data_IF_660990757740
#
_entry.id   IF_660990757740
#
_cell.length_a   1.000
_cell.length_b   1.000
_cell.length_c   1.000
_cell.angle_alpha   90.00
_cell.angle_beta   90.00
_cell.angle_gamma   90.00
#
_symmetry.space_group_name_H-M   'P 1'
#
loop_
_entity.id
_entity.type
_entity.pdbx_description
1 polymer ?
#
# COMPACT_ATOMS: atom_id res chain seq x y z
N UNK A 1 -36.96 -3.44 2.38
CA UNK A 1 -36.66 -2.35 3.44
C UNK A 1 -36.51 -3.36 4.84
N UNK A 2 -37.78 -4.00 5.08
CA UNK A 2 -38.45 -5.00 6.38
C UNK A 2 -37.01 -5.99 6.63
N UNK A 3 -37.36 -6.89 5.77
CA UNK A 3 -36.17 -7.60 5.58
C UNK A 3 -34.80 -7.64 5.75
N UNK A 4 -34.16 -6.19 5.31
CA UNK A 4 -32.78 -5.86 5.80
C UNK A 4 -32.73 -5.00 7.30
N UNK A 5 -33.69 -4.63 7.60
CA UNK A 5 -33.92 -4.16 9.15
C UNK A 5 -34.17 -5.78 10.29
N UNK A 6 -34.85 -6.68 9.78
CA UNK A 6 -34.62 -7.82 10.51
C UNK A 6 -33.00 -8.35 10.66
N UNK A 7 -32.79 -8.42 9.74
CA UNK A 7 -31.30 -8.39 10.16
C UNK A 7 -30.01 -7.86 10.53
N UNK A 8 -30.74 -6.56 11.09
CA UNK A 8 -29.86 -5.84 11.95
C UNK A 8 -28.62 -4.81 10.82
N UNK A 9 -29.41 -4.46 9.77
CA UNK A 9 -28.40 -3.71 8.89
C UNK A 9 -28.40 -2.80 8.66
N UNK A 10 -29.40 -1.94 9.07
CA UNK A 10 -30.03 -0.53 9.26
C UNK A 10 -31.03 -0.16 10.30
N UNK A 11 -30.22 -0.20 11.33
CA UNK A 11 -31.04 0.29 13.00
C UNK A 11 -31.48 1.52 12.77
N UNK A 12 -32.09 2.08 14.01
CA UNK A 12 -32.93 3.04 13.68
C UNK A 12 -33.75 3.78 12.36
N UNK A 13 -32.91 5.09 11.99
CA UNK A 13 -33.34 5.65 10.87
C UNK A 13 -32.73 4.92 9.55
N UNK A 14 -31.60 4.85 9.91
CA UNK A 14 -29.92 4.24 9.28
C UNK A 14 -30.06 3.12 7.69
N UNK A 15 -29.62 3.77 6.44
CA UNK A 15 -29.48 3.39 5.45
C UNK A 15 -30.82 3.88 4.80
N UNK A 16 -30.64 3.67 3.64
CA UNK A 16 -31.07 4.05 2.37
C UNK A 16 -30.95 3.11 0.75
N UNK A 17 -32.42 3.10 0.54
CA UNK A 17 -32.63 2.05 -0.71
C UNK A 17 -33.14 3.06 -1.86
N UNK A 18 -32.79 3.05 -3.15
CA UNK A 18 -33.58 3.44 -4.13
C UNK A 18 -33.43 2.01 -5.14
N UNK A 19 -34.42 2.72 -5.99
CA UNK A 19 -34.98 1.82 -7.31
C UNK A 19 -35.13 2.95 -8.25
N UNK A 20 -34.79 2.60 -9.48
CA UNK A 20 -35.51 3.56 -11.02
C UNK A 20 -36.24 2.93 -11.43
N UNK A 21 -37.28 3.73 -10.95
CA UNK A 21 -38.63 3.93 -12.03
C UNK A 21 -38.28 4.30 -13.70
N UNK A 22 -37.80 5.02 -13.73
CA UNK A 22 -37.78 5.73 -15.18
C UNK A 22 -36.31 5.80 -15.33
N UNK A 23 -35.05 6.13 -16.09
CA UNK A 23 -33.91 6.72 -16.94
C UNK A 23 -33.67 7.67 -17.87
N UNK A 24 -34.87 8.06 -18.40
CA UNK A 24 -34.95 9.62 -19.34
C UNK A 24 -36.33 9.85 -19.27
N UNK A 25 -36.17 11.39 -18.18
CA UNK A 25 -35.29 11.72 -17.67
C UNK A 25 -35.10 10.73 -16.32
N UNK A 26 -34.16 10.66 -15.65
CA UNK A 26 -33.71 9.45 -14.54
C UNK A 26 -35.11 10.33 -13.02
N UNK A 27 -35.40 9.09 -12.62
CA UNK A 27 -36.49 9.13 -11.54
C UNK A 27 -36.41 7.92 -10.51
N UNK A 28 -35.51 8.43 -9.35
CA UNK A 28 -35.26 7.03 -8.40
C UNK A 28 -36.36 6.94 -6.99
N UNK A 29 -36.93 5.84 -6.75
CA UNK A 29 -38.10 5.49 -5.97
C UNK A 29 -37.37 5.47 -4.46
N UNK A 30 -37.39 6.16 -3.87
CA UNK A 30 -36.91 5.77 -2.56
C UNK A 30 -37.75 6.19 -1.08
N UNK A 31 -37.28 5.38 -0.02
CA UNK A 31 -37.83 5.65 1.69
C UNK A 31 -37.36 7.06 1.52
N UNK A 32 -37.82 8.36 2.56
CA UNK A 32 -37.70 9.40 3.15
C UNK A 32 -36.50 9.32 3.76
N UNK A 33 -35.89 10.38 3.84
CA UNK A 33 -35.03 10.51 5.13
C UNK A 33 -35.80 10.39 6.35
N UNK A 34 -35.10 10.22 7.20
CA UNK A 34 -35.28 10.14 9.24
C UNK A 34 -36.59 9.28 9.22
N UNK A 35 -36.75 8.26 8.43
CA UNK A 35 -38.24 6.75 8.52
C UNK A 35 -37.00 5.32 9.26
N UNK A 36 -37.65 5.35 10.17
CA UNK A 36 -37.76 3.49 10.88
C UNK A 36 -38.03 2.91 9.35
N UNK A 37 -36.70 2.28 8.76
CA UNK A 37 -36.44 1.35 7.46
C UNK A 37 -37.44 0.00 7.49
N UNK A 38 -37.54 -0.01 8.68
CA UNK A 38 -38.66 -1.77 8.76
C UNK A 38 -40.29 -1.69 9.10
N UNK A 39 -40.56 -0.19 8.70
CA UNK A 39 -41.74 -0.32 9.12
C UNK A 39 -42.63 0.72 7.63
N UNK A 40 -41.79 1.06 6.96
CA UNK A 40 -42.20 2.20 5.98
C UNK A 40 -43.15 1.61 4.91
N UNK A 41 -44.02 1.65 4.56
CA UNK A 41 -45.54 1.47 3.83
C UNK A 41 -44.96 2.16 2.69
N UNK A 42 -45.30 1.49 1.52
CA UNK A 42 -45.24 2.05 0.40
C UNK A 42 -45.47 3.25 -0.03
N UNK A 43 -47.21 3.58 0.39
CA UNK A 43 -47.38 5.23 -0.13
C UNK A 43 -46.87 6.04 0.81
N UNK A 44 -45.33 5.80 1.41
CA UNK A 44 -44.63 7.18 1.76
C UNK A 44 -43.52 7.17 1.30
N UNK A 45 -43.27 6.14 0.48
CA UNK A 45 -42.14 6.52 -0.23
C UNK A 45 -42.60 7.54 -1.25
N UNK A 46 -40.87 8.25 -1.90
CA UNK A 46 -40.85 9.46 -2.86
C UNK A 46 -40.12 9.00 -3.95
N UNK A 47 -40.78 9.95 -4.94
CA UNK A 47 -39.62 9.94 -6.24
C UNK A 47 -39.19 11.44 -6.00
N UNK A 48 -37.98 10.78 -6.49
CA UNK A 48 -36.74 12.07 -6.37
C UNK A 48 -35.92 11.84 -8.24
N UNK A 49 -36.01 12.98 -8.59
CA UNK A 49 -35.04 13.20 -9.99
C UNK A 49 -33.40 13.07 -10.24
N UNK A 50 -33.23 13.46 -11.50
CA UNK A 50 -31.36 13.29 -11.50
C UNK A 50 -30.59 13.97 -10.56
N UNK A 51 -31.92 15.41 -10.46
CA UNK A 51 -30.96 15.81 -9.24
C UNK A 51 -30.78 16.53 -7.56
N UNK A 52 -31.72 14.92 -7.39
CA UNK A 52 -32.07 14.45 -5.77
C UNK A 52 -33.23 15.55 -5.12
N UNK A 53 -33.92 15.95 -6.34
CA UNK A 53 -34.77 17.23 -5.96
C UNK A 53 -36.63 16.14 -5.87
N UNK A 54 -36.89 15.86 -4.66
CA UNK A 54 -38.46 15.03 -4.24
C UNK A 54 -39.33 15.76 -5.27
N UNK A 55 -39.70 15.02 -6.46
CA UNK A 55 -40.95 14.94 -7.04
C UNK A 55 -42.19 14.40 -7.28
N UNK A 56 -42.20 13.61 -6.02
CA UNK A 56 -43.56 12.71 -5.94
C UNK A 56 -43.54 12.63 -4.20
N UNK A 57 -44.41 12.13 -3.25
CA UNK A 57 -44.82 11.99 -2.27
C UNK A 57 -44.37 13.09 -1.31
N UNK A 58 -44.17 12.83 0.25
CA UNK A 58 -43.88 13.23 1.38
C UNK A 58 -42.79 13.36 1.95
N UNK A 59 -41.78 14.08 2.40
CA UNK A 59 -41.18 13.85 3.04
C UNK A 59 -39.24 14.82 2.11
N UNK A 60 -38.93 14.74 3.15
CA UNK A 60 -36.96 14.93 2.33
C UNK A 60 -36.48 13.71 1.56
N UNK A 61 -35.58 14.05 0.97
CA UNK A 61 -34.68 12.58 0.34
C UNK A 61 -33.68 12.87 0.96
N UNK A 62 -33.13 11.66 1.14
CA UNK A 62 -31.40 11.55 2.14
C UNK A 62 -30.30 12.65 1.18
N UNK A 63 -29.77 12.92 1.96
CA UNK A 63 -28.41 13.67 1.52
C UNK A 63 -27.26 12.80 0.79
N UNK A 64 -27.47 11.08 0.90
CA UNK A 64 -27.08 10.44 0.35
C UNK A 64 -27.40 10.20 -0.97
N UNK A 65 -28.60 10.46 -1.31
CA UNK A 65 -29.47 10.37 -2.65
C UNK A 65 -27.97 10.48 -3.35
N UNK A 66 -27.47 11.62 -3.70
CA UNK A 66 -26.44 11.70 -4.55
C UNK A 66 -25.35 10.84 -4.98
N UNK A 67 -24.68 9.88 -4.11
CA UNK A 67 -24.36 8.82 -4.22
C UNK A 67 -25.42 7.65 -5.05
N UNK A 68 -26.37 7.22 -4.37
CA UNK A 68 -27.19 6.56 -5.34
C UNK A 68 -27.24 7.20 -6.52
N UNK A 69 -27.29 8.32 -6.68
CA UNK A 69 -27.70 8.50 -8.38
C UNK A 69 -26.13 8.76 -9.13
N UNK A 70 -24.93 8.92 -8.71
CA UNK A 70 -23.42 8.78 -9.00
C UNK A 70 -23.48 6.96 -9.52
N UNK A 71 -23.91 6.11 -8.74
CA UNK A 71 -23.58 4.49 -8.64
C UNK A 71 -24.87 4.40 -9.91
N UNK A 72 -26.12 4.84 -9.78
CA UNK A 72 -27.13 4.37 -11.13
C UNK A 72 -26.21 5.22 -12.58
N UNK A 73 -25.97 6.23 -12.75
CA UNK A 73 -24.99 6.67 -14.07
C UNK A 73 -24.05 5.84 -14.22
N UNK A 74 -22.95 5.82 -13.02
CA UNK A 74 -21.82 5.56 -13.62
C UNK A 74 -21.71 3.33 -13.73
N UNK A 75 -22.99 2.92 -13.25
CA UNK A 75 -22.98 1.07 -13.06
C UNK A 75 -23.85 1.34 -14.20
N UNK A 76 -24.80 1.43 -14.41
CA UNK A 76 -26.48 1.54 -15.30
C UNK A 76 -27.17 0.62 -14.22
N UNK A 77 -26.56 0.42 -12.93
CA UNK A 77 -27.89 -0.17 -12.27
C UNK A 77 -28.98 0.26 -11.67
N UNK A 78 -30.06 -0.49 -11.42
CA UNK A 78 -31.44 -0.41 -11.35
C UNK A 78 -32.13 -0.63 -9.94
N UNK A 79 -31.27 -0.68 -9.12
CA UNK A 79 -31.34 -0.55 -7.67
C UNK A 79 -29.83 -0.40 -6.69
N UNK A 80 -30.16 0.69 -5.74
CA UNK A 80 -29.17 0.79 -5.04
C UNK A 80 -29.66 0.11 -3.25
N UNK A 81 -28.82 -0.30 -2.72
CA UNK A 81 -29.12 -0.88 -1.12
C UNK A 81 -27.69 0.15 -0.50
N UNK A 82 -28.23 0.77 0.56
CA UNK A 82 -27.10 1.24 1.78
C UNK A 82 -27.28 0.54 3.09
N UNK A 83 -26.42 0.15 3.71
CA UNK A 83 -26.64 -0.49 5.10
C UNK A 83 -25.18 -0.11 6.36
N UNK A 84 -26.05 0.02 7.18
CA UNK A 84 -24.98 0.41 8.39
C UNK A 84 -24.57 -0.67 9.08
N UNK A 85 -24.51 -2.51 8.76
CA UNK A 85 -24.30 -3.26 9.69
C UNK A 85 -22.67 -3.12 10.42
N UNK A 86 -22.57 -4.27 11.54
CA UNK A 86 -21.45 -3.36 12.44
C UNK A 86 -20.22 -4.22 11.40
N UNK A 87 -20.55 -4.91 10.97
CA UNK A 87 -19.40 -5.37 10.06
C UNK A 87 -19.08 -4.65 8.96
N UNK A 88 -19.64 -4.34 8.09
CA UNK A 88 -19.07 -3.08 7.36
C UNK A 88 -18.83 -1.60 7.83
N UNK A 89 -19.11 -1.20 9.20
CA UNK A 89 -18.83 -0.05 9.57
C UNK A 89 -17.47 -0.16 10.12
N UNK A 90 -17.48 -1.39 10.94
CA UNK A 90 -15.91 -1.81 11.54
C UNK A 90 -15.02 -2.00 10.43
N UNK A 91 -15.22 -2.80 9.78
CA UNK A 91 -13.76 -3.37 8.26
C UNK A 91 -13.90 -1.91 7.77
N UNK A 92 -14.71 -1.63 7.40
CA UNK A 92 -14.65 -0.06 6.67
C UNK A 92 -13.51 1.00 7.36
N UNK A 93 -13.95 1.48 8.78
CA UNK A 93 -13.35 1.93 9.47
C UNK A 93 -12.06 1.78 9.98
N UNK A 94 -11.48 0.49 10.38
CA UNK A 94 -10.06 -0.11 9.92
C UNK A 94 -9.29 0.15 8.74
N UNK A 95 -9.88 -0.22 7.70
CA UNK A 95 -9.14 -0.48 6.28
C UNK A 95 -8.68 1.46 5.84
N UNK A 96 -10.19 2.17 6.08
CA UNK A 96 -10.29 3.18 5.59
C UNK A 96 -8.65 4.16 6.60
N UNK A 97 -8.21 3.44 7.15
CA UNK A 97 -6.91 4.42 7.57
C UNK A 97 -5.53 4.27 6.26
N UNK A 98 -5.96 3.44 5.50
CA UNK A 98 -4.80 3.34 4.43
C UNK A 98 -5.35 3.96 2.97
N UNK A 99 -4.27 4.46 2.35
CA UNK A 99 -4.54 4.93 1.01
C UNK A 99 -3.46 4.20 0.03
N UNK A 100 -4.37 3.58 -1.14
CA UNK A 100 -5.93 3.31 -1.49
C UNK A 100 -6.15 1.96 -0.34
N UNK A 101 -7.16 2.44 -0.68
CA UNK A 101 -8.00 1.67 1.02
C UNK A 101 -9.08 1.08 0.10
N UNK A 102 -8.85 -0.41 0.11
CA UNK A 102 -9.76 -1.54 -0.49
C UNK A 102 -9.45 -3.12 0.68
N UNK A 103 -11.31 -3.54 0.80
CA UNK A 103 -10.95 -4.57 1.38
C UNK A 103 -10.84 -5.41 0.62
N UNK A 104 -9.57 -6.31 1.08
CA UNK A 104 -9.40 -7.94 0.22
C UNK A 104 -10.47 -8.78 0.78
N UNK A 105 -10.81 -9.73 0.06
CA UNK A 105 -11.92 -10.71 0.50
C UNK A 105 -11.62 -12.05 -0.35
N UNK A 106 -10.61 -12.86 0.15
CA UNK A 106 -10.04 -13.84 -0.91
C UNK A 106 -10.53 -15.59 -0.20
N UNK A 107 -10.46 -16.69 -1.18
CA UNK A 107 -10.59 -17.39 -0.68
C UNK A 107 -12.17 -18.68 -0.16
N UNK A 108 -12.91 -17.28 -0.17
CA UNK A 108 -14.30 -17.38 0.33
C UNK A 108 -15.29 -18.06 -0.80
N UNK A 109 -15.99 -18.87 -0.05
CA UNK A 109 -17.51 -19.75 -1.39
C UNK A 109 -18.10 -18.51 -1.87
N UNK A 110 -18.79 -17.87 -0.81
CA UNK A 110 -19.75 -17.01 -1.36
C UNK A 110 -19.09 -15.70 -1.78
N UNK A 111 -18.31 -15.63 -2.76
CA UNK A 111 -17.31 -15.13 -3.40
C UNK A 111 -18.31 -15.16 -4.96
N UNK A 112 -18.37 -16.50 -5.48
CA UNK A 112 -18.76 -17.10 -6.60
C UNK A 112 -20.83 -16.04 -6.75
N UNK A 113 -21.30 -15.68 -5.82
CA UNK A 113 -22.25 -15.39 -6.18
C UNK A 113 -22.25 -14.07 -6.16
N UNK A 114 -21.29 -13.15 -6.74
CA UNK A 114 -21.10 -11.80 -7.10
C UNK A 114 -21.04 -11.69 -8.50
N UNK A 115 -21.89 -10.66 -9.41
CA UNK A 115 -21.76 -10.87 -10.61
C UNK A 115 -19.94 -11.21 -11.29
N UNK A 116 -19.84 -11.95 -11.75
CA UNK A 116 -18.85 -11.99 -12.85
C UNK A 116 -17.43 -12.80 -12.47
N UNK A 117 -17.86 -13.48 -10.69
CA UNK A 117 -16.85 -14.56 -10.04
C UNK A 117 -17.30 -15.34 -10.05
N UNK A 118 -16.63 -16.73 -10.85
CA UNK A 118 -17.15 -17.65 -11.18
C UNK A 118 -16.25 -19.23 -10.40
N UNK A 119 -15.12 -18.94 -9.51
CA UNK A 119 -14.45 -18.77 -8.49
C UNK A 119 -14.51 -18.92 -7.12
N UNK A 120 -14.11 -19.92 -6.02
CA UNK A 120 -13.93 -19.26 -4.52
C UNK A 120 -12.40 -18.88 -4.70
N UNK A 121 -11.38 -19.32 -5.80
CA UNK A 121 -9.96 -19.35 -5.05
C UNK A 121 -9.55 -17.99 -6.15
N UNK A 122 -10.05 -16.81 -5.63
CA UNK A 122 -9.98 -15.29 -6.02
C UNK A 122 -9.69 -14.61 -5.30
N UNK A 123 -9.63 -13.72 -5.18
CA UNK A 123 -9.65 -12.18 -4.90
C UNK A 123 -10.34 -11.24 -4.82
N UNK A 124 -11.24 -10.95 -4.36
CA UNK A 124 -11.99 -9.73 -4.74
C UNK A 124 -11.77 -7.96 -3.60
N UNK A 125 -11.50 -7.09 -4.49
CA UNK A 125 -11.17 -6.00 -3.97
C UNK A 125 -12.38 -4.83 -3.52
N UNK A 126 -12.45 -4.87 -2.50
CA UNK A 126 -14.01 -3.92 -2.33
C UNK A 126 -13.36 -2.15 -1.80
N UNK A 127 -13.33 -1.32 -2.83
CA UNK A 127 -13.41 -0.36 -2.64
C UNK A 127 -13.98 0.41 -1.13
N UNK A 128 -12.62 1.32 -0.27
CA UNK A 128 -12.91 2.15 0.97
C UNK A 128 -12.92 3.40 0.67
N UNK A 129 -13.87 3.87 0.80
CA UNK A 129 -13.93 5.52 1.04
C UNK A 129 -13.77 6.19 2.08
N UNK A 130 -13.05 7.06 2.43
CA UNK A 130 -13.21 8.07 3.32
C UNK A 130 -14.58 8.45 3.77
N UNK A 131 -15.04 8.52 4.83
CA UNK A 131 -16.28 9.63 5.40
C UNK A 131 -16.14 11.05 4.61
N UNK A 132 -17.24 11.48 4.02
CA UNK A 132 -17.09 12.68 4.20
C UNK A 132 -18.63 13.11 3.94
N UNK A 133 -18.53 14.25 4.80
CA UNK A 133 -20.04 15.17 4.75
C UNK A 133 -21.01 15.76 3.74
N UNK A 134 -19.69 15.75 3.12
CA UNK A 134 -20.13 16.92 1.59
C UNK A 134 -20.24 15.21 0.58
N UNK A 135 -21.65 15.21 0.59
CA UNK A 135 -21.63 14.09 -0.64
C UNK A 135 -21.60 14.21 -2.26
N UNK A 136 -21.57 16.12 -1.96
CA UNK A 136 -21.04 16.25 -3.72
C UNK A 136 -19.69 15.56 -4.19
N UNK A 137 -18.87 16.14 -2.93
CA UNK A 137 -17.56 15.80 -3.39
C UNK A 137 -17.01 14.09 -2.92
N UNK A 138 -17.98 13.39 -2.09
CA UNK A 138 -18.37 12.14 -1.82
C UNK A 138 -18.46 10.92 -3.18
N UNK A 139 -19.32 11.67 -3.99
CA UNK A 139 -20.04 11.26 -4.94
C UNK A 139 -18.86 11.57 -6.26
N UNK A 140 -18.67 12.35 -6.24
CA UNK A 140 -17.17 13.02 -6.96
C UNK A 140 -16.01 11.85 -7.13
N UNK A 141 -15.44 11.65 -5.97
CA UNK A 141 -14.50 10.72 -5.53
C UNK A 141 -15.03 9.28 -5.50
N UNK A 142 -16.46 8.96 -5.83
CA UNK A 142 -16.74 7.43 -5.65
C UNK A 142 -16.50 7.46 -7.27
N UNK A 143 -16.88 8.18 -7.92
CA UNK A 143 -17.24 8.13 -9.42
C UNK A 143 -15.95 7.08 -10.08
N UNK A 144 -14.96 7.68 -10.17
CA UNK A 144 -13.86 6.26 -11.01
C UNK A 144 -13.53 5.12 -10.37
N UNK A 145 -14.30 4.50 -9.39
CA UNK A 145 -14.07 3.55 -8.47
C UNK A 145 -15.43 2.83 -9.21
N UNK A 146 -16.55 3.25 -9.18
CA UNK A 146 -17.69 2.62 -9.57
C UNK A 146 -18.01 1.38 -11.03
N UNK A 147 -16.84 1.59 -11.53
CA UNK A 147 -16.51 0.52 -13.10
C UNK A 147 -15.94 -0.25 -12.85
N UNK A 148 -14.87 -0.53 -11.65
CA UNK A 148 -14.66 -1.71 -11.43
C UNK A 148 -14.65 -2.18 -9.77
N UNK A 149 -15.63 -1.63 -9.40
CA UNK A 149 -16.31 -2.40 -7.82
C UNK A 149 -17.19 -3.29 -8.13
N UNK A 150 -16.84 -4.42 -7.07
CA UNK A 150 -17.73 -5.93 -7.31
C UNK A 150 -18.76 -5.87 -7.02
N UNK A 151 -20.16 -4.77 -7.82
CA UNK A 151 -20.76 -4.55 -6.92
C UNK A 151 -21.39 -3.78 -5.53
N UNK A 152 -20.33 -3.40 -4.94
CA UNK A 152 -20.09 -3.03 -3.82
C UNK A 152 -19.18 -1.97 -3.60
N UNK A 153 -19.46 -1.10 -2.34
CA UNK A 153 -18.32 0.10 -2.35
C UNK A 153 -18.54 0.52 -0.36
N UNK A 154 -17.51 0.75 0.15
CA UNK A 154 -17.74 0.98 1.63
C UNK A 154 -16.96 2.33 1.98
N UNK A 155 -18.44 2.95 2.58
CA UNK A 155 -17.49 4.43 3.58
C UNK A 155 -16.95 3.93 4.36
N UNK A 156 -15.32 4.63 4.93
CA UNK A 156 -15.08 4.39 6.35
C UNK A 156 -16.19 4.59 7.74
N UNK A 157 -16.03 3.41 8.54
CA UNK A 157 -17.41 3.79 9.54
C UNK A 157 -18.58 4.30 9.01
N UNK A 158 -18.59 4.10 8.57
CA UNK A 158 -20.19 4.60 7.61
C UNK A 158 -21.09 3.48 7.49
N UNK A 159 -20.22 2.39 6.21
CA UNK A 159 -21.35 0.97 5.86
C UNK A 159 -20.78 0.76 4.46
N UNK A 160 -21.97 0.08 4.08
CA UNK A 160 -21.78 -0.50 2.85
C UNK A 160 -22.75 -0.07 1.51
N UNK A 161 -22.38 0.34 0.13
CA UNK A 161 -23.27 0.54 -0.83
C UNK A 161 -23.37 -1.05 -1.81
N UNK A 162 -24.46 -1.12 -1.76
CA UNK A 162 -24.83 -2.55 -3.09
C UNK A 162 -25.79 -2.03 -3.96
N UNK A 163 -25.30 -2.73 -5.55
CA UNK A 163 -25.93 -2.14 -6.31
C UNK A 163 -26.42 -3.58 -7.16
N UNK A 164 -27.39 -3.45 -8.03
CA UNK A 164 -27.94 -4.37 -9.45
C UNK A 164 -28.80 -3.90 -10.34
N UNK A 165 -28.36 -4.52 -11.20
CA UNK A 165 -29.39 -4.09 -12.63
C UNK A 165 -30.85 -4.17 -12.01
N UNK A 166 -31.44 -4.99 -11.07
CA UNK A 166 -32.87 -4.61 -10.43
C UNK A 166 -32.63 -4.98 -9.01
N UNK A 167 -33.68 -5.05 -8.14
CA UNK A 167 -33.97 -4.71 -6.72
C UNK A 167 -33.81 -6.20 -6.13
N UNK A 168 -33.80 -7.38 -6.86
CA UNK A 168 -33.90 -8.71 -6.59
C UNK A 168 -31.96 -8.94 -6.80
N UNK A 169 -31.49 -8.31 -7.89
CA UNK A 169 -29.83 -8.70 -7.36
C UNK A 169 -29.13 -7.48 -6.80
N UNK A 170 -29.65 -6.60 -6.87
CA UNK A 170 -29.13 -5.72 -5.64
C UNK A 170 -28.96 -6.42 -4.36
N UNK A 171 -30.28 -6.85 -4.28
CA UNK A 171 -30.50 -7.55 -2.64
C UNK A 171 -29.86 -8.63 -2.89
N UNK A 172 -29.07 -9.58 -3.64
CA UNK A 172 -28.68 -10.72 -3.87
C UNK A 172 -27.08 -9.98 -3.38
N UNK A 173 -26.40 -9.33 -3.93
CA UNK A 173 -25.41 -8.77 -4.33
C UNK A 173 -24.96 -7.66 -2.34
N UNK A 174 -26.08 -7.30 -2.16
CA UNK A 174 -26.06 -6.62 -0.65
C UNK A 174 -25.79 -8.07 0.47
N UNK A 175 -26.87 -9.05 0.51
CA UNK A 175 -26.87 -10.26 0.97
C UNK A 175 -25.22 -11.15 1.17
N UNK A 176 -25.36 -11.22 -0.18
CA UNK A 176 -23.49 -11.61 -0.17
C UNK A 176 -22.24 -11.47 0.35
N UNK A 177 -22.45 -9.29 0.31
CA UNK A 177 -21.00 -8.98 0.87
C UNK A 177 -21.34 -8.47 2.03
N UNK A 178 -22.59 -8.39 3.00
CA UNK A 178 -22.47 -8.28 3.88
C UNK A 178 -22.31 -9.67 4.95
N UNK A 179 -22.47 -11.04 3.88
CA UNK A 179 -21.87 -12.28 4.61
C UNK A 179 -20.46 -12.13 4.34
N UNK A 180 -19.91 -11.72 3.23
CA UNK A 180 -18.65 -11.87 3.32
C UNK A 180 -18.14 -10.89 4.58
N UNK A 181 -18.75 -9.63 4.60
CA UNK A 181 -17.79 -9.20 6.02
C UNK A 181 -18.42 -9.87 7.22
N UNK A 182 -19.14 -10.17 7.57
CA UNK A 182 -19.57 -10.81 8.56
C UNK A 182 -18.32 -11.82 8.74
N UNK A 183 -18.09 -13.29 7.58
CA UNK A 183 -17.09 -13.49 8.01
C UNK A 183 -15.59 -13.19 7.97
N UNK A 184 -15.20 -12.16 7.57
CA UNK A 184 -14.21 -11.24 7.27
C UNK A 184 -13.56 -10.87 8.87
N UNK A 185 -15.11 -9.70 9.49
CA UNK A 185 -14.23 -9.76 11.10
C UNK A 185 -14.85 -10.92 11.68
N UNK A 186 -15.68 -11.58 11.48
CA UNK A 186 -15.13 -13.30 12.44
C UNK A 186 -13.18 -14.04 12.33
N UNK A 187 -13.45 -14.00 10.94
CA UNK A 187 -11.86 -14.06 10.76
C UNK A 187 -10.71 -13.85 11.82
N UNK A 188 -10.81 -12.00 11.45
CA UNK A 188 -10.10 -11.52 12.90
C UNK A 188 -9.98 -11.67 13.98
N UNK A 189 -11.12 -11.79 14.79
CA UNK A 189 -11.39 -11.79 16.06
C UNK A 189 -10.86 -13.37 15.95
N UNK A 190 -11.16 -14.43 15.45
CA UNK A 190 -10.32 -15.76 15.50
C UNK A 190 -8.96 -15.88 15.06
N UNK A 191 -8.46 -14.88 14.67
CA UNK A 191 -7.09 -14.46 14.61
C UNK A 191 -6.63 -13.49 15.55
N UNK A 192 -6.37 -13.50 16.74
CA UNK A 192 -5.81 -12.41 17.70
C UNK A 192 -4.68 -11.91 17.59
N UNK A 193 -3.62 -12.84 16.53
CA UNK A 193 -2.26 -12.54 16.18
C UNK A 193 -2.28 -11.33 15.30
N UNK A 194 -3.31 -11.14 14.64
CA UNK A 194 -3.73 -9.91 13.69
C UNK A 194 -4.34 -8.77 14.36
N UNK A 195 -4.70 -8.62 15.46
CA UNK A 195 -4.86 -8.24 16.19
C UNK A 195 -4.08 -7.78 17.61
N UNK A 196 -3.18 -8.43 17.70
CA UNK A 196 -2.02 -8.09 18.72
C UNK A 196 -1.17 -6.80 18.58
N UNK A 197 -1.39 -5.83 18.72
CA UNK A 197 -0.04 -4.79 18.58
C UNK A 197 0.89 -5.53 19.33
N UNK A 198 2.26 -5.10 18.47
CA UNK A 198 3.09 -5.13 19.32
C UNK A 198 3.78 -3.40 19.18
N UNK A 199 3.68 -3.43 20.88
CA UNK A 199 3.72 -1.97 21.66
C UNK A 199 6.03 -2.04 22.16
N UNK A 200 6.77 -1.11 21.75
CA UNK A 200 7.98 -1.03 22.18
C UNK A 200 7.55 0.38 22.79
N UNK A 201 8.22 0.07 23.97
CA UNK A 201 8.39 1.45 24.98
C UNK A 201 10.05 2.32 24.99
N UNK A 202 9.54 3.44 25.44
CA UNK A 202 11.63 4.12 25.56
C UNK A 202 11.84 3.89 24.26
N UNK A 203 11.43 4.38 22.75
CA UNK A 203 11.98 5.09 21.87
C UNK A 203 11.84 6.50 21.33
N UNK A 204 12.68 6.87 20.90
CA UNK A 204 12.41 8.17 20.68
C UNK A 204 13.08 8.32 18.57
N UNK A 205 13.78 7.46 18.63
CA UNK A 205 14.73 7.34 17.16
C UNK A 205 14.50 5.56 16.36
N UNK A 206 13.73 5.70 15.06
CA UNK A 206 14.02 4.69 14.34
C UNK A 206 14.89 4.44 13.59
N UNK A 207 15.32 3.33 12.92
CA UNK A 207 16.39 2.90 12.01
C UNK A 207 15.65 1.64 11.38
N UNK A 208 15.35 2.05 9.69
CA UNK A 208 15.10 1.26 9.18
C UNK A 208 16.35 1.47 8.51
N UNK A 209 16.06 -0.72 8.16
CA UNK A 209 16.66 -1.46 6.41
C UNK A 209 15.50 -0.90 5.46
N UNK A 210 15.91 -1.52 4.27
CA UNK A 210 14.82 -1.35 3.02
C UNK A 210 14.51 -3.06 2.75
N UNK A 211 15.24 -3.45 2.35
CA UNK A 211 14.99 -4.50 1.82
C UNK A 211 14.68 -5.38 2.18
N UNK A 212 13.11 -6.13 2.27
CA UNK A 212 12.39 -7.05 3.76
C UNK A 212 12.48 -6.06 4.58
N UNK A 213 12.05 -4.83 4.71
CA UNK A 213 11.84 -3.72 5.53
C UNK A 213 10.73 -2.81 5.43
N UNK A 214 11.43 -2.59 4.09
CA UNK A 214 10.11 -1.21 3.90
C UNK A 214 10.19 -1.51 1.95
N UNK A 215 10.68 -2.05 1.59
CA UNK A 215 10.91 -2.10 0.16
C UNK A 215 10.85 -4.08 -0.21
N UNK A 216 9.95 -4.51 -0.90
CA UNK A 216 10.24 -5.96 -1.47
C UNK A 216 11.79 -6.14 -1.32
N UNK A 217 12.68 -7.26 -1.46
CA UNK A 217 14.26 -8.21 -1.98
C UNK A 217 14.13 -7.62 -3.35
N UNK A 218 12.91 -8.42 -3.95
CA UNK A 218 13.04 -8.98 -4.95
C UNK A 218 12.73 -7.50 -6.08
N UNK A 219 12.76 -6.31 -5.34
CA UNK A 219 12.71 -4.91 -6.41
C UNK A 219 14.10 -4.70 -6.46
N UNK A 220 15.36 -4.70 -5.73
CA UNK A 220 16.34 -4.89 -6.29
C UNK A 220 16.91 -5.91 -7.63
N UNK A 221 17.14 -6.84 -7.16
CA UNK A 221 17.40 -8.10 -7.86
C UNK A 221 16.42 -8.20 -9.42
N UNK A 222 15.02 -7.88 -9.39
CA UNK A 222 14.58 -8.11 -10.31
C UNK A 222 13.83 -7.11 -11.15
N UNK A 223 14.22 -5.82 -10.64
CA UNK A 223 13.95 -4.42 -11.54
C UNK A 223 15.15 -3.37 -11.25
N UNK A 224 15.97 -3.53 -10.35
CA UNK A 224 16.47 -2.28 -10.51
C UNK A 224 18.02 -3.23 -11.08
N UNK A 225 18.78 -4.07 -11.46
CA UNK A 225 19.50 -4.58 -11.69
C UNK A 225 19.16 -4.82 -13.20
N UNK A 226 18.60 -5.81 -13.13
CA UNK A 226 17.73 -5.65 -15.32
C UNK A 226 17.91 -4.51 -15.59
N UNK A 227 17.17 -3.47 -15.14
CA UNK A 227 17.19 -1.98 -15.53
C UNK A 227 18.44 -1.29 -16.11
N UNK A 228 19.46 -1.43 -14.70
CA UNK A 228 20.70 -1.00 -15.25
C UNK A 228 21.09 -1.65 -16.37
N UNK A 229 21.54 -2.96 -16.06
CA UNK A 229 21.98 -4.03 -17.75
C UNK A 229 21.58 -3.71 -18.30
N UNK A 230 20.49 -3.33 -18.88
CA UNK A 230 19.32 -3.21 -20.11
C UNK A 230 19.91 -2.02 -20.80
N UNK A 231 19.99 -0.98 -19.78
CA UNK A 231 20.00 0.92 -20.32
C UNK A 231 21.03 1.13 -20.16
N UNK A 232 22.38 -0.16 -19.68
CA UNK A 232 23.61 0.41 -19.65
C UNK A 232 24.34 1.41 -21.22
N UNK A 233 23.90 0.31 -22.44
CA UNK A 233 24.51 1.19 -23.29
C UNK A 233 23.56 2.90 -24.25
N UNK A 234 22.25 2.59 -23.88
CA UNK A 234 22.00 3.98 -24.19
C UNK A 234 22.60 4.91 -23.07
N UNK A 235 22.40 4.58 -22.06
CA UNK A 235 22.96 5.79 -21.22
C UNK A 235 24.59 6.32 -21.32
N UNK A 236 25.01 5.35 -21.68
CA UNK A 236 26.52 5.08 -22.19
C UNK A 236 26.56 6.38 -23.15
N UNK A 237 25.61 6.24 -24.30
CA UNK A 237 25.58 6.94 -25.47
C UNK A 237 25.06 8.18 -25.31
N UNK A 238 24.24 8.34 -24.28
CA UNK A 238 23.22 9.65 -24.69
C UNK A 238 24.29 10.69 -23.57
N UNK A 239 25.53 10.28 -22.53
CA UNK A 239 25.92 11.08 -22.04
C UNK A 239 27.39 11.11 -22.20
N UNK A 240 27.67 10.89 -23.27
CA UNK A 240 29.44 10.47 -23.70
C UNK A 240 30.25 12.00 -23.47
N UNK A 241 29.79 12.94 -23.26
CA UNK A 241 29.99 14.26 -22.73
C UNK A 241 29.95 14.87 -21.35
N UNK A 242 29.41 13.57 -20.56
CA UNK A 242 29.33 13.85 -19.15
C UNK A 242 31.08 13.73 -18.41
N UNK A 243 31.44 14.76 -17.98
CA UNK A 243 33.18 14.38 -17.31
C UNK A 243 32.87 13.08 -15.53
N UNK A 244 31.54 13.06 -15.03
CA UNK A 244 31.67 12.56 -14.13
C UNK A 244 31.37 10.87 -14.58
N UNK A 245 31.06 10.23 -15.49
CA UNK A 245 30.71 9.76 -16.36
C UNK A 245 32.20 8.76 -16.45
N UNK A 246 32.95 10.07 -17.75
CA UNK A 246 34.08 9.40 -17.80
C UNK A 246 35.52 8.99 -17.11
N UNK A 247 34.84 9.45 -16.07
CA UNK A 247 35.80 9.43 -14.83
C UNK A 247 35.76 7.95 -13.97
N UNK A 248 34.48 7.87 -13.96
CA UNK A 248 33.35 6.44 -13.72
C UNK A 248 33.90 5.16 -14.96
N UNK A 249 33.81 5.66 -15.67
CA UNK A 249 34.40 4.71 -17.17
C UNK A 249 35.65 4.39 -16.72
N UNK A 250 36.96 5.32 -16.53
CA UNK A 250 38.05 5.21 -16.07
C UNK A 250 38.48 4.16 -15.16
N UNK A 251 37.53 4.55 -14.33
CA UNK A 251 37.68 3.00 -13.17
C UNK A 251 37.14 2.07 -13.58
N UNK A 252 36.41 1.87 -13.96
CA UNK A 252 35.65 0.77 -14.50
C UNK A 252 36.82 -0.32 -14.96
N UNK A 253 37.28 0.55 -16.11
CA UNK A 253 38.03 0.13 -16.95
C UNK A 253 39.11 -0.49 -16.33
N UNK A 254 39.90 0.64 -15.13
CA UNK A 254 41.15 0.01 -14.81
C UNK A 254 40.80 -1.41 -14.30
N UNK A 255 39.97 -1.48 -13.08
CA UNK A 255 39.23 -2.64 -12.27
C UNK A 255 39.26 -3.70 -13.49
N UNK A 256 38.69 -3.43 -14.50
CA UNK A 256 38.30 -4.82 -16.27
C UNK A 256 39.96 -5.41 -16.25
N UNK A 257 40.81 -4.34 -15.94
CA UNK A 257 42.67 -4.92 -16.49
C UNK A 257 43.06 -5.86 -15.75
N UNK A 258 42.28 -5.81 -14.19
CA UNK A 258 42.83 -6.51 -12.97
C UNK A 258 42.13 -7.94 -12.77
N UNK A 259 40.73 -7.58 -13.06
CA UNK A 259 39.54 -8.82 -13.29
C UNK A 259 40.18 -10.02 -13.93
N UNK A 260 40.85 -11.54 -13.11
CA UNK A 260 41.22 -12.27 -13.18
C UNK A 260 39.96 -13.31 -13.33
N UNK A 261 38.39 -12.87 -12.90
CA UNK A 261 37.33 -13.82 -13.15
C UNK A 261 36.71 -13.06 -14.00
N UNK A 262 36.63 -12.44 -14.61
CA UNK A 262 36.16 -11.52 -16.02
C UNK A 262 37.07 -12.20 -16.93
N UNK A 263 38.11 -12.52 -16.89
CA UNK A 263 39.17 -12.53 -18.05
C UNK A 263 38.93 -14.46 -17.88
N UNK A 264 38.99 -14.78 -17.03
CA UNK A 264 38.07 -16.40 -16.75
C UNK A 264 37.11 -16.74 -17.94
N UNK A 265 36.16 -15.75 -17.42
CA UNK A 265 34.49 -16.13 -18.14
C UNK A 265 34.60 -15.44 -19.56
N UNK A 266 36.15 -15.18 -20.28
CA UNK A 266 36.44 -15.08 -21.18
C UNK A 266 35.80 -13.32 -21.95
N UNK A 267 36.00 -12.38 -20.28
CA UNK A 267 35.78 -10.61 -20.56
C UNK A 267 37.28 -10.12 -20.50
N UNK A 268 37.94 -10.54 -21.62
CA UNK A 268 39.81 -10.04 -21.66
C UNK A 268 39.37 -8.47 -21.97
N UNK A 269 40.03 -7.76 -21.43
CA UNK A 269 40.23 -6.32 -21.54
C UNK A 269 41.26 -6.05 -22.62
N UNK A 270 40.58 -5.07 -23.68
CA UNK A 270 40.59 -4.98 -25.38
C UNK A 270 40.67 -6.40 -26.51
N UNK A 271 40.43 -7.43 -26.18
CA UNK A 271 39.83 -8.38 -26.99
C UNK A 271 38.56 -8.18 -27.86
N UNK A 272 37.92 -7.19 -28.22
CA UNK A 272 36.57 -6.95 -28.96
C UNK A 272 35.25 -6.98 -27.87
N UNK A 273 35.74 -6.95 -26.44
CA UNK A 273 34.94 -6.52 -25.80
C UNK A 273 34.59 -5.37 -25.39
N UNK A 274 33.49 -4.44 -24.99
CA UNK A 274 32.98 -3.40 -24.32
C UNK A 274 33.09 -3.04 -22.87
N UNK A 275 33.10 -2.15 -22.22
CA UNK A 275 33.31 -1.53 -21.58
C UNK A 275 32.07 -2.01 -20.57
N UNK A 276 30.84 -2.19 -21.85
CA UNK A 276 29.86 -2.09 -21.19
C UNK A 276 28.88 -3.55 -21.26
N UNK A 277 30.30 -4.63 -21.47
CA UNK A 277 29.86 -6.58 -21.17
C UNK A 277 29.98 -6.17 -20.54
N UNK A 278 31.19 -5.59 -20.00
CA UNK A 278 32.17 -5.78 -18.58
C UNK A 278 30.93 -5.42 -17.40
N UNK A 279 30.19 -3.96 -17.53
CA UNK A 279 29.84 -3.67 -16.70
C UNK A 279 28.37 -4.79 -16.43
N UNK A 280 27.58 -4.98 -17.44
CA UNK A 280 26.83 -6.16 -17.22
C UNK A 280 27.36 -7.20 -16.57
N UNK A 281 28.61 -7.98 -16.95
CA UNK A 281 28.77 -9.21 -16.20
C UNK A 281 29.09 -8.95 -14.64
N UNK A 282 29.46 -7.29 -14.50
CA UNK A 282 29.62 -7.36 -13.02
C UNK A 282 27.94 -7.22 -12.42
N UNK A 283 27.38 -6.59 -12.56
CA UNK A 283 26.00 -6.51 -12.88
C UNK A 283 25.34 -8.08 -12.03
N UNK A 284 25.27 -9.14 -13.09
CA UNK A 284 25.35 -9.98 -13.12
C UNK A 284 25.93 -11.09 -11.99
N UNK A 285 26.74 -10.53 -11.66
CA UNK A 285 27.39 -11.60 -10.76
C UNK A 285 27.72 -10.49 -9.46
N UNK A 286 26.58 -9.78 -9.33
CA UNK A 286 26.52 -8.98 -7.69
C UNK A 286 27.86 -7.97 -7.44
N UNK A 287 28.80 -7.68 -7.96
CA UNK A 287 30.16 -7.39 -7.69
C UNK A 287 30.18 -5.71 -6.48
N UNK A 288 30.67 -6.11 -6.01
CA UNK A 288 30.24 -4.97 -5.22
C UNK A 288 31.39 -3.66 -5.50
N UNK A 289 31.52 -3.04 -6.57
CA UNK A 289 32.67 -2.20 -7.08
C UNK A 289 32.00 -0.88 -7.03
N UNK A 290 32.77 0.10 -6.46
CA UNK A 290 32.39 1.40 -5.59
C UNK A 290 31.80 2.25 -7.28
N UNK A 291 32.65 2.38 -8.22
CA UNK A 291 32.09 2.84 -9.43
C UNK A 291 31.29 2.58 -10.25
N UNK A 292 31.00 0.99 -10.52
CA UNK A 292 29.25 0.45 -10.84
C UNK A 292 28.64 0.97 -9.83
N UNK A 293 28.59 0.96 -8.67
CA UNK A 293 27.56 1.73 -7.57
C UNK A 293 27.15 2.57 -8.05
N UNK A 294 28.13 3.54 -8.12
CA UNK A 294 27.86 5.23 -8.90
C UNK A 294 27.16 5.35 -10.43
N UNK A 295 27.56 4.36 -11.12
CA UNK A 295 26.93 4.63 -12.36
C UNK A 295 25.52 3.44 -12.44
N UNK A 296 25.19 2.70 -11.32
CA UNK A 296 23.79 2.09 -11.55
C UNK A 296 22.93 3.32 -10.91
N UNK A 297 23.43 4.02 -9.72
CA UNK A 297 23.31 5.15 -9.02
C UNK A 297 22.04 6.32 -10.29
N UNK A 298 23.12 6.59 -10.94
CA UNK A 298 22.92 7.43 -12.26
C UNK A 298 22.05 7.24 -13.09
N UNK A 299 22.40 5.93 -13.71
CA UNK A 299 21.19 5.07 -14.66
C UNK A 299 19.57 4.84 -14.04
N UNK A 300 19.59 4.79 -12.32
CA UNK A 300 18.30 4.76 -11.81
C UNK A 300 17.72 6.51 -11.49
N UNK A 301 18.69 7.05 -11.49
CA UNK A 301 18.16 8.69 -11.43
C UNK A 301 17.40 9.00 -12.46
N UNK A 302 17.88 8.78 -14.13
CA UNK A 302 17.08 8.74 -15.06
C UNK A 302 16.13 8.16 -15.15
N UNK A 303 16.11 6.81 -14.94
CA UNK A 303 14.82 6.04 -14.96
C UNK A 303 13.19 6.27 -14.24
N UNK A 304 13.87 6.93 -12.89
CA UNK A 304 13.05 7.63 -11.88
C UNK A 304 12.59 8.79 -12.62
N UNK A 305 13.39 9.78 -13.04
CA UNK A 305 12.76 11.06 -13.79
C UNK A 305 11.85 10.79 -14.85
N UNK A 306 12.23 9.40 -15.48
CA UNK A 306 11.50 9.14 -16.91
C UNK A 306 9.97 8.32 -16.58
N UNK A 307 9.75 7.89 -14.87
CA UNK A 307 9.03 7.26 -14.70
C UNK A 307 8.71 5.84 -14.96
N UNK A 308 9.49 5.49 -15.61
CA UNK A 308 10.12 3.76 -15.61
C UNK A 308 10.36 3.06 -14.67
N UNK A 309 10.83 3.70 -13.53
CA UNK A 309 11.28 3.04 -12.25
C UNK A 309 10.18 3.46 -11.27
N UNK A 310 9.81 3.01 -10.37
CA UNK A 310 8.95 3.28 -9.10
C UNK A 310 9.09 2.50 -8.37
N UNK A 311 8.95 2.50 -7.04
CA UNK A 311 9.64 1.75 -5.72
C UNK A 311 8.44 1.18 -5.44
N UNK A 312 8.30 -0.08 -5.18
CA UNK A 312 7.37 -0.48 -4.15
C UNK A 312 7.14 -0.83 -2.80
N UNK A 313 7.13 -0.21 -2.36
CA UNK A 313 6.96 -0.17 -0.71
C UNK A 313 5.98 -0.97 -0.39
N UNK A 314 5.81 -1.73 0.46
CA UNK A 314 5.21 -2.54 1.39
C UNK A 314 3.94 -1.57 1.70
N UNK A 315 2.88 -2.11 1.17
CA UNK A 315 1.33 -1.31 1.47
C UNK A 315 1.54 -0.25 3.04
N UNK A 316 2.07 -0.80 4.05
CA UNK A 316 1.36 -0.89 5.52
C UNK A 316 2.80 0.55 5.52
N UNK A 317 3.92 0.59 4.49
CA UNK A 317 4.80 1.31 5.16
C UNK A 317 5.15 2.78 5.04
N UNK A 318 3.98 3.61 4.15
CA UNK A 318 3.67 4.98 3.81
C UNK A 318 2.88 5.54 5.11
N UNK A 319 2.06 4.54 5.14
CA UNK A 319 0.95 5.12 6.88
C UNK A 319 1.97 4.86 8.30
N UNK A 320 2.52 4.02 7.68
CA UNK A 320 3.76 3.62 9.34
C UNK A 320 4.21 5.00 9.89
N UNK A 321 5.07 5.39 8.73
CA UNK A 321 6.05 6.02 8.29
C UNK A 321 5.50 7.76 8.89
N UNK A 322 4.49 8.28 8.37
CA UNK A 322 3.76 9.18 8.54
C UNK A 322 3.06 8.79 9.98
N UNK A 323 2.84 8.53 10.85
CA UNK A 323 2.09 8.28 12.00
C UNK A 323 3.25 8.25 12.88
N UNK A 324 4.45 7.89 12.61
CA UNK A 324 5.71 7.80 13.56
C UNK A 324 6.60 9.28 13.48
N UNK A 325 6.13 9.74 12.03
CA UNK A 325 6.71 11.02 12.16
C UNK A 325 5.52 11.86 12.64
N UNK A 326 4.42 12.01 12.77
CA UNK A 326 3.63 12.91 13.09
C UNK A 326 3.74 12.93 15.03
N UNK A 327 4.02 11.66 15.65
CA UNK A 327 4.28 10.91 16.77
C UNK A 327 5.39 12.03 17.61
N UNK A 328 6.38 12.64 16.73
CA UNK A 328 7.67 13.13 17.03
C UNK A 328 8.77 12.44 17.30
N UNK A 329 8.89 10.86 16.43
CA UNK A 329 9.91 10.20 16.39
C UNK A 329 11.01 10.90 14.99
N UNK A 330 11.98 10.47 15.33
CA UNK A 330 12.84 10.65 14.31
C UNK A 330 13.53 9.38 13.56
N UNK A 331 12.97 9.61 11.80
CA UNK A 331 13.23 8.35 10.87
C UNK A 331 14.24 8.10 10.56
N UNK A 332 15.83 7.53 10.34
CA UNK A 332 16.48 7.27 9.49
C UNK A 332 16.56 5.96 8.62
N UNK A 333 17.36 5.88 7.72
CA UNK A 333 17.73 4.74 7.11
C UNK A 333 19.31 3.91 7.51
N UNK A 334 19.29 2.96 7.37
CA UNK A 334 20.69 2.03 6.97
C UNK A 334 20.69 0.98 5.96
N UNK A 335 21.03 1.28 4.90
CA UNK A 335 21.14 0.23 3.66
C UNK A 335 22.49 0.17 3.17
N UNK A 336 22.20 -1.27 2.63
CA UNK A 336 23.89 -1.42 1.71
C UNK A 336 24.02 -0.41 0.29
N UNK A 337 22.56 0.04 0.27
CA UNK A 337 22.69 0.92 -1.31
C UNK A 337 23.29 2.46 -0.79
N UNK A 338 23.74 2.94 -1.56
CA UNK A 338 24.32 4.04 -1.32
C UNK A 338 23.20 5.34 -0.97
N UNK A 339 23.57 6.37 -0.08
CA UNK A 339 22.80 7.23 0.43
C UNK A 339 21.55 7.94 -1.11
N UNK A 340 22.69 8.48 -2.44
CA UNK A 340 21.61 8.95 -3.46
C UNK A 340 20.72 7.67 -3.88
N UNK A 341 21.12 6.09 -3.66
CA UNK A 341 20.19 5.12 -4.32
C UNK A 341 18.96 4.99 -3.15
N UNK A 342 18.79 5.08 -1.85
CA UNK A 342 18.13 5.24 -1.12
C UNK A 342 17.11 6.71 -1.38
N UNK A 343 17.95 7.76 -1.15
CA UNK A 343 16.74 8.88 -1.70
C UNK A 343 15.98 8.68 -3.10
N UNK A 344 16.54 8.22 -4.04
CA UNK A 344 15.82 7.90 -5.24
C UNK A 344 15.16 7.51 -4.79
N UNK A 345 14.68 6.16 -4.41
CA UNK A 345 13.98 4.67 -4.04
C UNK A 345 12.83 5.85 -2.89
N UNK A 346 13.01 6.21 -2.20
CA UNK A 346 11.84 7.04 -1.10
C UNK A 346 11.28 8.24 -2.22
N UNK A 347 12.41 9.31 -3.06
CA UNK A 347 11.45 10.03 -3.77
C UNK A 347 10.60 9.40 -4.81
N UNK A 348 10.59 8.10 -4.93
CA UNK A 348 9.75 8.03 -6.47
C UNK A 348 9.42 6.37 -6.30
N UNK A 349 8.82 6.69 -4.74
CA UNK A 349 7.53 5.21 -4.47
C UNK A 349 6.27 5.48 -5.09
N UNK A 350 5.79 4.28 -4.73
CA UNK A 350 4.34 3.98 -5.34
C UNK A 350 3.44 4.84 -4.25
N UNK A 351 4.21 5.88 -2.73
CA UNK A 351 2.86 6.65 -2.41
C UNK A 351 3.77 8.36 -2.31
N UNK A 352 4.50 8.43 -4.05
CA UNK A 352 5.03 9.64 -3.88
C UNK A 352 6.30 9.90 -3.32
N UNK A 353 6.95 11.18 -3.19
CA UNK A 353 8.12 11.26 -2.82
C UNK A 353 7.79 11.59 -1.20
N UNK A 354 8.67 11.10 -0.37
CA UNK A 354 8.37 10.91 1.19
C UNK A 354 9.68 10.60 1.86
N UNK A 355 10.41 11.40 1.29
CA UNK A 355 12.15 11.49 1.98
C UNK A 355 11.70 12.11 2.51
N UNK A 356 10.99 12.91 2.85
CA UNK A 356 11.03 14.31 4.04
C UNK A 356 10.71 13.78 5.64
N UNK A 357 10.27 12.24 5.39
CA UNK A 357 10.19 11.54 7.06
C UNK A 357 11.53 11.60 7.77
N UNK A 358 12.35 11.49 6.82
CA UNK A 358 13.89 11.09 6.88
C UNK A 358 14.89 12.07 7.39
N UNK A 359 14.99 12.19 8.64
CA UNK A 359 15.75 13.09 9.01
C UNK A 359 17.62 12.81 8.79
N UNK A 360 17.72 11.24 8.87
CA UNK A 360 19.08 10.83 8.41
C UNK A 360 19.24 9.36 7.76
N UNK A 361 20.74 9.72 7.01
CA UNK A 361 20.68 8.46 6.04
C UNK A 361 22.19 7.58 5.93
N UNK A 362 22.26 6.45 6.21
CA UNK A 362 23.41 5.87 6.41
C UNK A 362 23.65 4.64 5.07
N UNK A 363 24.72 4.52 4.53
CA UNK A 363 25.28 2.98 4.52
C UNK A 363 26.46 2.78 4.26
N UNK A 364 26.85 1.76 3.89
CA UNK A 364 27.62 1.13 4.51
C UNK A 364 29.48 1.43 4.21
N UNK A 365 29.27 3.08 4.39
CA UNK A 365 30.71 3.77 4.42
C UNK A 365 30.93 4.30 6.13
N UNK A 366 29.90 4.37 6.72
CA UNK A 366 29.62 3.89 8.27
C UNK A 366 30.23 3.05 8.84
N UNK A 367 30.02 1.80 8.06
CA UNK A 367 30.55 0.21 8.64
C UNK A 367 29.59 -0.44 7.91
N UNK A 368 30.31 -1.79 7.95
CA UNK A 368 29.23 -3.03 7.89
C UNK A 368 28.20 -2.73 8.99
N UNK A 369 27.18 -3.55 7.97
CA UNK A 369 25.63 -3.90 8.52
C UNK A 369 25.57 -4.67 9.81
N UNK A 370 26.70 -5.69 9.82
CA UNK A 370 26.87 -7.41 10.65
C UNK A 370 27.85 -6.76 12.25
N UNK A 371 28.88 -5.36 12.20
CA UNK A 371 29.35 -4.80 12.97
C UNK A 371 28.40 -3.74 14.05
N UNK A 372 28.84 -3.89 15.40
CA UNK A 372 28.33 -3.94 16.31
C UNK A 372 28.18 -1.53 16.23
N UNK A 373 30.04 -1.79 16.06
CA UNK A 373 30.33 -0.29 16.20
C UNK A 373 29.54 0.59 14.92
N UNK A 374 29.31 -0.25 13.80
CA UNK A 374 28.27 0.78 12.82
C UNK A 374 27.58 1.59 13.67
N UNK A 375 26.48 0.87 14.51
CA UNK A 375 25.31 1.18 14.88
C UNK A 375 25.31 2.47 15.80
N UNK A 376 27.10 1.80 16.37
CA UNK A 376 27.47 3.01 17.44
C UNK A 376 27.60 4.38 16.89
N UNK A 377 28.35 4.24 15.63
CA UNK A 377 28.73 5.45 15.12
C UNK A 377 26.99 6.13 14.47
N UNK A 378 26.20 5.57 14.22
CA UNK A 378 24.93 5.55 14.12
C UNK A 378 24.07 6.81 15.17
N UNK A 379 24.43 6.36 16.23
CA UNK A 379 23.35 6.27 17.36
C UNK A 379 24.14 7.78 17.69
N UNK A 380 25.81 7.78 17.75
CA UNK A 380 26.65 8.76 17.87
C UNK A 380 25.91 9.92 16.85
N UNK A 381 25.99 10.11 15.60
CA UNK A 381 25.30 10.95 14.75
C UNK A 381 24.36 11.24 14.57
N UNK A 382 23.47 10.34 14.71
CA UNK A 382 22.06 10.88 15.28
C UNK A 382 22.08 11.55 16.75
N UNK A 383 23.03 11.75 17.63
CA UNK A 383 22.78 12.47 18.47
C UNK A 383 22.07 11.77 19.69
N UNK A 384 21.53 10.58 20.28
CA UNK A 384 20.91 9.56 20.61
C UNK A 384 21.28 8.27 21.82
N UNK A 385 21.26 8.07 22.96
CA UNK A 385 21.87 7.00 23.26
C UNK A 385 21.01 5.67 22.46
N UNK A 386 21.99 4.75 22.57
CA UNK A 386 21.40 3.43 21.52
C UNK A 386 20.13 3.03 21.79
N UNK A 387 20.26 2.80 23.41
CA UNK A 387 18.79 1.94 23.83
C UNK A 387 17.33 2.67 23.25
N UNK A 388 17.31 3.95 23.14
CA UNK A 388 16.74 4.78 22.64
C UNK A 388 16.25 5.00 20.96
N UNK A 389 17.19 3.80 20.13
CA UNK A 389 17.06 3.37 18.88
C UNK A 389 15.85 1.97 18.60
N UNK A 390 15.09 1.98 18.05
CA UNK A 390 14.59 0.63 17.33
C UNK A 390 15.11 0.88 16.20
N UNK A 391 15.94 -0.09 15.86
CA UNK A 391 16.30 -1.08 13.97
C UNK A 391 15.18 -1.54 13.92
N UNK A 392 14.66 -2.12 13.04
CA UNK A 392 14.03 -2.87 12.40
C UNK A 392 14.86 -3.61 10.42
N UNK A 393 15.34 -4.51 11.11
CA UNK A 393 15.58 -5.74 9.68
C UNK A 393 15.13 -6.51 9.17
N UNK A 394 15.10 -7.20 8.29
CA UNK A 394 15.23 -9.10 8.09
C UNK A 394 15.79 -9.61 7.87
N UNK A 395 17.28 -8.90 8.45
CA UNK A 395 18.61 -9.89 8.68
C UNK A 395 18.60 -9.97 9.93
N UNK A 396 19.03 -11.38 10.64
CA UNK A 396 19.18 -11.65 12.16
C UNK A 396 20.50 -11.25 12.93
N UNK A 397 21.70 -11.26 11.97
CA UNK A 397 23.15 -10.97 11.69
C UNK A 397 23.07 -9.24 12.24
N UNK A 398 22.37 -8.42 11.49
CA UNK A 398 22.38 -7.27 11.70
C UNK A 398 21.53 -6.74 12.91
N UNK A 399 20.66 -7.50 13.39
CA UNK A 399 19.98 -7.27 14.69
C UNK A 399 20.27 -7.14 15.80
N UNK A 400 21.22 -8.56 15.89
CA UNK A 400 22.76 -9.25 16.77
C UNK A 400 23.69 -8.32 16.75
N UNK A 401 24.06 -7.29 15.80
CA UNK A 401 24.98 -6.34 15.97
C UNK A 401 24.41 -5.05 16.43
N UNK A 402 22.92 -4.80 16.14
CA UNK A 402 22.22 -3.48 16.64
C UNK A 402 22.48 -3.68 18.21
N UNK A 403 22.04 -4.82 18.57
CA UNK A 403 21.68 -5.05 19.91
C UNK A 403 22.96 -5.16 20.59
N UNK A 404 23.80 -5.72 20.49
CA UNK A 404 25.05 -5.59 20.80
C UNK A 404 25.82 -4.13 21.04
N UNK A 405 24.96 -3.34 20.43
CA UNK A 405 25.13 -1.65 20.20
C UNK A 405 24.67 -0.72 21.11
N UNK A 406 23.68 -1.90 21.89
CA UNK A 406 22.88 -1.50 22.94
C UNK A 406 21.55 -0.78 22.48
N UNK A 407 21.22 -0.95 20.94
CA UNK A 407 19.85 -0.46 20.33
C UNK A 407 18.66 -1.59 20.76
N UNK A 408 17.27 -0.94 20.85
CA UNK A 408 16.00 -1.95 20.42
C UNK A 408 15.84 -2.49 19.27
N UNK A 409 15.57 -3.80 18.87
CA UNK A 409 15.64 -4.39 17.78
C UNK A 409 14.46 -5.36 17.54
N UNK A 410 13.73 -4.94 15.98
CA UNK A 410 12.65 -6.02 15.84
C UNK A 410 12.80 -6.29 14.46
N UNK A 411 12.37 -7.53 14.68
CA UNK A 411 12.64 -8.40 13.07
C UNK A 411 11.36 -8.38 11.96
N UNK A 412 11.60 -7.97 11.08
CA UNK A 412 10.62 -7.65 9.87
C UNK A 412 10.54 -8.91 9.23
N UNK A 413 9.11 -9.86 9.04
CA UNK A 413 8.48 -10.96 8.43
C UNK A 413 8.08 -11.05 7.74
N UNK A 414 8.21 -10.14 6.40
CA UNK A 414 7.87 -9.90 5.84
C UNK A 414 7.10 -11.47 4.66
N UNK A 415 6.49 -11.96 3.93
CA UNK A 415 6.16 -12.89 3.71
C UNK A 415 6.92 -13.59 2.40
N UNK A 416 7.76 -12.56 1.66
CA UNK A 416 8.17 -13.03 0.93
C UNK A 416 10.08 -12.14 0.58
N UNK A 417 10.16 -12.28 2.44
CA UNK A 417 11.85 -12.75 2.45
C UNK A 417 12.29 -13.89 2.93
N UNK A 418 13.42 -14.01 2.26
CA UNK A 418 14.44 -15.42 2.52
C UNK A 418 14.28 -15.25 3.54
N UNK A 419 15.01 -14.88 4.47
CA UNK A 419 14.85 -14.94 5.77
C UNK A 419 13.93 -15.19 6.49
N UNK A 420 13.63 -16.42 7.40
CA UNK A 420 12.15 -16.43 8.16
C UNK A 420 12.32 -16.58 9.48
N UNK A 421 13.56 -17.21 10.08
CA UNK A 421 14.26 -17.29 11.67
C UNK A 421 14.37 -16.43 12.10
N UNK A 422 13.37 -15.90 13.01
CA UNK A 422 13.77 -14.78 13.83
C UNK A 422 14.60 -14.60 14.82
N UNK A 423 14.73 -16.06 14.70
CA UNK A 423 15.74 -16.68 16.25
C UNK A 423 14.67 -16.48 17.61
N UNK A 424 15.48 -15.44 18.18
CA UNK A 424 14.83 -14.46 19.55
C UNK A 424 14.16 -13.35 19.62
N UNK A 425 14.26 -13.27 18.42
CA UNK A 425 13.79 -11.86 18.35
C UNK A 425 12.61 -11.50 17.86
N UNK A 426 11.75 -10.38 18.55
CA UNK A 426 10.14 -10.14 18.47
C UNK A 426 9.77 -9.95 16.96
N UNK A 427 9.03 -10.73 16.17
CA UNK A 427 8.96 -10.04 15.11
C UNK A 427 7.89 -9.42 14.41
N UNK A 428 7.68 -8.73 13.43
CA UNK A 428 6.55 -7.72 12.92
C UNK A 428 6.41 -8.20 11.22
N UNK A 429 5.41 -8.45 10.93
CA UNK A 429 4.85 -8.96 9.26
C UNK A 429 4.07 -7.48 8.70
N UNK A 430 3.50 -6.59 9.82
CA UNK A 430 2.77 -5.24 9.26
C UNK A 430 2.84 -4.30 10.68
N UNK A 431 3.51 -2.96 9.93
CA UNK A 431 3.61 -1.75 10.96
C UNK A 431 2.50 -1.28 11.47
N UNK A 432 1.34 -1.26 10.76
CA UNK A 432 -0.36 -0.93 11.50
C UNK A 432 -0.11 -1.50 12.92
N UNK A 433 0.18 -2.96 13.38
CA UNK A 433 -0.03 -3.56 14.33
C UNK A 433 1.40 -3.00 15.31
N UNK A 434 2.66 -2.11 14.77
CA UNK A 434 3.31 -1.81 15.58
C UNK A 434 2.89 -0.13 16.47
N UNK A 435 2.91 -0.56 17.84
CA UNK A 435 2.97 1.16 18.77
C UNK A 435 4.06 1.38 19.11
N UNK A 436 4.49 2.77 18.94
CA UNK A 436 5.88 3.13 19.79
C UNK A 436 5.22 4.19 20.87
N UNK A 437 6.12 3.79 21.67
CA UNK A 437 5.46 5.00 23.10
C UNK A 437 6.64 5.44 23.31
N UNK A 438 7.02 6.77 23.39
CA UNK A 438 7.81 7.49 23.96
C UNK A 438 7.86 7.24 25.54
#
# INVERSE_FOLDING_TARGET
MAAIHQRGWCEGTGGNFSCVLQRQPLQLLMAPSGVAKGSVAAEKLIVVDGAGQVQRGQGKASAETLLHLAIVEQTGAGAVLHTHSQAATLLSQHIGQYHPAELLLSDLEMLKGLAGIGTHATTVALPVLPNDQDLERLSAAARPLLSQAPQGLLIAGHGLYAWGQDLSSAQRHLEILEFLLEQRWRQLLLAPQELTSTVISGVSHLLLDIEGTTCPVSYVSEVLFPYSSNSVNEYLQSNDQDEELKDLLEQISHSWQEDADAAAAGLTFNTGKTVADYIRWLISHDRKLTPLKQLQGLIWKQGYAAGELQAPLFEDVPAALHRWWLQGLSLAVYSSGSIGAQQLLYGHSNAGDIKYFFSHWFDTNIGGKQQAQSYCKIAEMMNVAPGLVLFISDVKAELEAAEAAGMQVLFSYRSDNPQRDAGRFAKIDRYNLLQITS
#
